data_IF_337337096801
#
_entry.id   IF_337337096801
#
_cell.length_a   1.000
_cell.length_b   1.000
_cell.length_c   1.000
_cell.angle_alpha   90.00
_cell.angle_beta   90.00
_cell.angle_gamma   90.00
#
_symmetry.space_group_name_H-M   'P 1'
#
loop_
_entity.id
_entity.type
_entity.pdbx_description
1 polymer ?
#
# COMPACT_ATOMS: atom_id res chain seq x y z
N UNK A 1 -6.77 2.18 -17.06
CA UNK A 1 -7.41 1.04 -17.37
C UNK A 1 -7.72 0.22 -15.89
N UNK A 2 -8.56 -0.16 -15.26
CA UNK A 2 -8.56 -0.98 -13.54
C UNK A 2 -9.12 -2.43 -14.50
N UNK A 3 -8.60 -3.61 -14.00
CA UNK A 3 -9.23 -4.68 -14.54
C UNK A 3 -9.58 -5.72 -12.89
N UNK A 4 -10.81 -6.35 -12.72
CA UNK A 4 -10.81 -6.66 -11.79
C UNK A 4 -11.43 -7.85 -11.73
N UNK A 5 -11.00 -9.48 -11.46
CA UNK A 5 -11.33 -10.75 -11.87
C UNK A 5 -11.19 -11.39 -9.64
N UNK A 6 -12.88 -11.70 -9.97
CA UNK A 6 -13.03 -12.35 -8.37
C UNK A 6 -12.94 -14.07 -8.55
N UNK A 7 -12.58 -14.58 -7.90
CA UNK A 7 -12.77 -16.29 -7.89
C UNK A 7 -13.01 -17.07 -6.47
N UNK A 8 -13.04 -18.12 -6.69
CA UNK A 8 -13.82 -18.36 -4.99
C UNK A 8 -12.40 -18.12 -3.93
N UNK A 9 -11.36 -17.97 -4.50
CA UNK A 9 -9.88 -17.62 -3.30
C UNK A 9 -10.18 -16.47 -3.38
N UNK A 10 -10.31 -15.14 -3.71
CA UNK A 10 -10.45 -13.80 -4.09
C UNK A 10 -10.55 -12.84 -4.76
N UNK A 11 -10.16 -12.29 -4.64
CA UNK A 11 -9.86 -11.12 -5.27
C UNK A 11 -8.86 -10.28 -6.30
N UNK A 12 -8.13 -10.52 -7.57
CA UNK A 12 -7.45 -9.78 -8.13
C UNK A 12 -7.71 -8.51 -8.79
N UNK A 13 -6.40 -7.43 -8.65
CA UNK A 13 -7.10 -6.11 -9.48
C UNK A 13 -5.74 -6.04 -10.04
N UNK A 14 -5.57 -5.81 -11.27
CA UNK A 14 -4.79 -4.82 -12.56
C UNK A 14 -5.04 -3.48 -12.69
N UNK A 15 -3.99 -2.63 -12.23
CA UNK A 15 -3.83 -0.87 -13.18
C UNK A 15 -3.02 -0.87 -14.23
N UNK A 16 -3.44 -0.16 -15.00
CA UNK A 16 -2.71 -0.33 -16.40
C UNK A 16 -3.23 1.43 -16.73
N UNK A 17 -1.69 1.65 -16.58
CA UNK A 17 -1.52 3.38 -17.38
C UNK A 17 -1.06 2.78 -18.63
N UNK A 18 -1.05 3.98 -19.21
CA UNK A 18 -0.69 4.72 -20.68
C UNK A 18 -0.80 6.05 -20.88
N UNK A 19 0.84 6.50 -21.14
CA UNK A 19 1.08 7.58 -21.96
C UNK A 19 -0.14 7.68 -23.08
N UNK A 20 -1.02 8.64 -23.25
CA UNK A 20 -1.48 8.84 -24.32
C UNK A 20 -0.91 10.59 -24.80
N UNK A 21 -0.35 10.82 -24.61
CA UNK A 21 -0.09 12.24 -24.71
C UNK A 21 1.58 12.26 -25.29
N UNK A 22 2.02 13.28 -26.17
CA UNK A 22 3.30 13.20 -27.03
C UNK A 22 4.48 13.67 -26.40
N UNK A 23 4.50 13.79 -25.11
CA UNK A 23 5.66 14.07 -24.41
C UNK A 23 6.02 13.08 -23.04
N UNK A 24 7.09 12.39 -22.64
CA UNK A 24 6.97 11.70 -21.01
C UNK A 24 6.57 12.39 -20.18
N UNK A 25 5.63 11.68 -19.38
CA UNK A 25 5.04 12.29 -18.04
C UNK A 25 5.37 11.37 -17.19
N UNK A 26 5.55 11.53 -15.94
CA UNK A 26 5.50 11.44 -14.61
C UNK A 26 4.28 10.52 -14.10
N UNK A 27 4.08 9.30 -13.53
CA UNK A 27 3.03 8.99 -13.25
C UNK A 27 3.73 7.95 -11.84
N UNK A 28 2.37 7.56 -10.81
CA UNK A 28 2.52 7.16 -10.23
C UNK A 28 0.66 6.14 -10.01
N UNK A 29 0.56 5.12 -9.26
CA UNK A 29 -0.21 4.66 -8.55
C UNK A 29 -0.43 4.01 -7.99
N UNK A 30 -1.37 3.90 -6.62
CA UNK A 30 -1.97 3.28 -6.22
C UNK A 30 -3.55 2.49 -5.86
N UNK A 31 -3.31 1.58 -4.81
CA UNK A 31 -5.24 1.70 -4.15
C UNK A 31 -5.12 1.99 -2.68
N UNK A 32 -6.34 2.57 -2.67
CA UNK A 32 -7.26 2.92 -1.39
C UNK A 32 -7.66 2.29 -0.78
N UNK A 33 -7.76 0.84 -0.20
CA UNK A 33 -9.11 0.31 0.00
C UNK A 33 -9.26 0.38 1.61
N UNK A 34 -10.32 0.23 2.44
CA UNK A 34 -10.59 0.44 3.67
C UNK A 34 -11.06 -0.86 3.94
N UNK A 35 -10.73 -1.39 5.20
CA UNK A 35 -11.15 -3.03 5.84
C UNK A 35 -11.45 -2.57 7.28
N UNK A 36 -12.12 -3.09 7.31
CA UNK A 36 -13.02 -3.53 9.21
C UNK A 36 -12.04 -4.14 9.99
N UNK A 37 -10.70 -4.56 9.21
CA UNK A 37 -9.70 -5.27 10.12
C UNK A 37 -9.03 -4.67 11.16
N UNK A 38 -8.70 -5.73 12.46
CA UNK A 38 -7.98 -4.50 13.76
C UNK A 38 -6.89 -4.92 13.90
N UNK A 39 -6.29 -5.34 12.60
CA UNK A 39 -4.84 -5.49 12.97
C UNK A 39 -3.77 -5.88 11.37
N UNK A 40 -3.02 -5.17 11.23
CA UNK A 40 -2.18 -5.56 10.01
C UNK A 40 -0.94 -6.47 10.11
N UNK A 41 -0.31 -7.48 9.75
CA UNK A 41 0.77 -7.77 10.07
C UNK A 41 1.49 -7.56 8.45
N UNK A 42 2.68 -6.76 8.58
CA UNK A 42 3.29 -6.63 7.43
C UNK A 42 4.88 -6.75 7.81
N UNK A 43 6.02 -6.77 7.03
CA UNK A 43 6.99 -6.71 7.04
C UNK A 43 8.28 -5.21 5.86
N UNK A 44 8.46 -4.21 6.44
CA UNK A 44 9.02 -2.92 5.76
C UNK A 44 10.00 -3.13 6.14
N UNK A 45 11.34 -2.72 5.61
CA UNK A 45 12.61 -1.95 6.48
C UNK A 45 12.86 -0.40 6.58
N UNK A 46 11.76 0.46 5.45
CA UNK A 46 11.89 1.50 5.57
C UNK A 46 10.94 2.53 6.45
N UNK A 47 10.70 3.26 7.03
CA UNK A 47 9.47 4.71 7.14
C UNK A 47 9.95 5.90 6.78
N UNK A 48 9.02 6.29 6.21
CA UNK A 48 8.68 7.87 5.96
C UNK A 48 8.37 8.84 6.74
N UNK A 49 8.85 9.88 6.75
CA UNK A 49 8.42 10.63 7.53
C UNK A 49 6.97 11.09 7.38
N UNK A 50 6.62 11.71 8.84
CA UNK A 50 5.21 12.14 8.33
C UNK A 50 4.83 13.38 7.26
N UNK A 51 3.72 13.80 6.74
CA UNK A 51 3.78 14.93 5.18
C UNK A 51 3.64 16.48 6.39
N UNK A 52 3.09 16.05 7.74
CA UNK A 52 2.45 17.23 8.46
C UNK A 52 4.37 18.32 9.14
N UNK A 53 5.41 17.24 8.57
CA UNK A 53 6.63 18.10 9.15
C UNK A 53 7.08 18.82 8.02
N UNK A 54 7.12 19.88 7.72
CA UNK A 54 7.73 20.81 6.73
C UNK A 54 9.18 20.26 6.30
N UNK A 55 9.40 19.50 5.53
CA UNK A 55 10.54 18.98 5.10
C UNK A 55 10.89 17.27 5.31
N UNK A 56 11.00 16.74 3.91
CA UNK A 56 11.30 15.41 4.77
C UNK A 56 12.53 14.87 4.68
N UNK A 57 12.50 14.68 6.11
CA UNK A 57 13.78 14.13 6.79
C UNK A 57 14.12 13.01 6.21
N UNK A 58 15.22 12.52 5.89
CA UNK A 58 15.86 11.26 5.62
C UNK A 58 15.56 9.88 6.25
N UNK A 59 14.30 8.93 5.31
CA UNK A 59 13.79 8.08 6.27
C UNK A 59 14.97 7.34 7.07
N UNK A 60 14.51 7.49 8.11
CA UNK A 60 15.07 6.63 9.35
C UNK A 60 15.30 4.96 9.21
N UNK A 61 16.16 4.46 9.09
CA UNK A 61 16.83 2.91 9.05
C UNK A 61 15.79 1.80 9.89
N UNK A 62 15.49 0.99 9.77
CA UNK A 62 15.42 -0.06 9.98
C UNK A 62 13.50 -0.32 11.38
N UNK A 63 12.65 -0.14 10.52
CA UNK A 63 11.33 -0.51 11.68
C UNK A 63 10.46 -2.05 11.38
N UNK A 64 10.76 -3.02 11.87
CA UNK A 64 9.61 -3.83 11.09
C UNK A 64 8.50 -3.82 12.27
N UNK A 65 7.39 -3.11 11.10
CA UNK A 65 5.88 -2.69 11.39
C UNK A 65 5.26 -4.02 11.76
N UNK A 66 5.61 -4.85 12.63
CA UNK A 66 4.71 -6.57 13.04
C UNK A 66 3.06 -6.08 13.35
N UNK A 67 2.76 -5.01 13.74
CA UNK A 67 1.27 -4.75 14.05
C UNK A 67 0.89 -3.22 13.78
N UNK A 68 -0.12 -2.75 13.45
CA UNK A 68 -0.36 -0.97 13.70
C UNK A 68 -1.99 -1.61 14.82
N UNK A 69 -2.03 -1.17 15.92
CA UNK A 69 -2.68 -0.68 16.76
C UNK A 69 -3.57 0.49 16.39
N UNK A 70 -5.07 0.31 15.98
CA UNK A 70 -5.74 1.12 15.59
C UNK A 70 -6.42 2.12 16.53
N UNK A 71 -5.28 2.01 17.99
CA UNK A 71 -6.36 2.89 18.52
C UNK A 71 -5.95 4.48 18.97
N UNK A 72 -4.79 4.93 18.33
CA UNK A 72 -4.34 6.00 18.16
C UNK A 72 -4.10 6.61 17.16
N UNK A 73 -4.73 6.24 15.55
CA UNK A 73 -4.50 6.83 14.93
C UNK A 73 -2.93 6.43 14.21
N UNK A 74 -2.75 6.04 12.68
CA UNK A 74 -1.91 6.09 11.74
C UNK A 74 -2.00 6.84 10.60
N UNK A 75 -0.84 7.42 9.97
CA UNK A 75 -0.41 8.06 9.14
C UNK A 75 1.44 7.35 8.41
N UNK A 76 1.28 6.18 7.73
CA UNK A 76 2.54 5.84 8.16
C UNK A 76 2.95 5.36 6.40
N UNK A 77 4.05 5.70 5.96
CA UNK A 77 4.31 5.35 4.66
C UNK A 77 5.82 4.61 5.00
N UNK A 78 5.74 3.70 4.42
CA UNK A 78 6.58 2.30 4.18
C UNK A 78 7.40 1.83 2.59
N UNK A 79 8.75 1.75 2.67
CA UNK A 79 9.05 1.35 1.48
C UNK A 79 10.04 0.04 1.86
N UNK A 80 10.59 -0.33 1.21
CA UNK A 80 10.79 -1.62 1.10
C UNK A 80 10.41 -3.10 1.99
N UNK A 81 8.89 -2.83 1.82
CA UNK A 81 8.43 -4.14 2.28
C UNK A 81 8.35 -5.41 1.09
N UNK A 82 7.87 -6.38 1.64
CA UNK A 82 8.06 -7.52 0.58
C UNK A 82 7.10 -7.90 -0.04
N UNK A 83 5.90 -7.01 -0.38
CA UNK A 83 4.98 -7.07 -1.11
C UNK A 83 3.77 -7.99 -0.77
N UNK A 84 3.80 -8.04 0.46
CA UNK A 84 3.25 -9.05 1.16
C UNK A 84 2.38 -8.25 2.61
N UNK A 85 1.10 -8.25 3.23
CA UNK A 85 0.13 -8.37 4.08
C UNK A 85 -0.67 -8.86 4.61
N UNK A 86 -0.91 -9.11 5.93
CA UNK A 86 -2.04 -9.99 6.34
C UNK A 86 -2.83 -9.58 7.27
N UNK A 87 -4.10 -9.06 6.86
CA UNK A 87 -5.63 -8.54 7.93
C UNK A 87 -5.75 -9.57 8.81
N UNK A 88 -6.22 -8.60 10.28
CA UNK A 88 -6.80 -9.94 11.05
C UNK A 88 -7.97 -9.36 11.78
N UNK A 89 -9.27 -9.96 11.30
CA UNK A 89 -10.51 -9.39 12.14
C UNK A 89 -10.14 -10.51 13.65
N UNK A 90 -11.29 -9.82 14.68
CA UNK A 90 -11.37 -10.58 16.24
C UNK A 90 -12.08 -11.77 15.57
N UNK A 91 -12.91 -12.29 14.82
CA UNK A 91 -13.92 -13.29 14.40
C UNK A 91 -12.39 -14.65 13.51
N UNK A 92 -11.70 -14.08 14.18
CA UNK A 92 -10.55 -15.05 13.15
C UNK A 92 -10.49 -14.97 11.85
N UNK A 93 -11.11 -14.34 11.01
CA UNK A 93 -11.04 -14.02 9.67
C UNK A 93 -9.67 -13.27 9.03
N UNK A 94 -9.37 -13.74 8.24
CA UNK A 94 -8.07 -13.24 7.66
C UNK A 94 -7.99 -13.00 6.03
N UNK A 95 -7.33 -11.52 5.24
CA UNK A 95 -7.24 -11.44 4.37
C UNK A 95 -5.72 -10.76 3.81
N UNK A 96 -5.21 -12.61 3.06
CA UNK A 96 -3.51 -12.23 2.40
C UNK A 96 -3.68 -11.20 1.48
N UNK A 97 -2.95 -10.15 1.94
CA UNK A 97 -2.89 -9.11 0.45
C UNK A 97 -0.86 -9.54 -0.11
N UNK A 98 -1.21 -9.71 -1.52
CA UNK A 98 0.40 -9.49 -2.54
C UNK A 98 0.13 -8.68 -3.55
N UNK A 99 1.35 -8.13 -3.76
CA UNK A 99 1.33 -6.81 -4.31
C UNK A 99 2.98 -7.32 -5.51
N UNK A 100 2.74 -6.85 -6.63
CA UNK A 100 3.65 -6.66 -7.65
C UNK A 100 4.73 -6.14 -7.02
N UNK A 101 5.88 -6.14 -7.35
CA UNK A 101 7.17 -5.05 -6.92
C UNK A 101 6.91 -3.69 -7.48
N UNK A 102 6.03 -3.93 -8.73
CA UNK A 102 5.66 -2.50 -8.90
C UNK A 102 5.22 -1.22 -7.99
N UNK A 103 4.50 -2.35 -6.89
CA UNK A 103 4.30 -1.31 -5.79
C UNK A 103 4.63 -1.60 -4.70
N UNK A 104 6.31 -0.64 -4.91
CA UNK A 104 7.63 -0.39 -4.47
C UNK A 104 7.14 0.00 -2.47
N UNK A 105 6.16 0.77 -2.25
CA UNK A 105 5.78 1.49 -1.05
C UNK A 105 4.14 1.01 -0.48
N UNK A 106 4.10 1.24 0.66
CA UNK A 106 2.76 0.90 1.45
C UNK A 106 2.64 1.94 1.90
N UNK A 107 0.78 2.04 1.99
CA UNK A 107 0.99 3.10 2.95
C UNK A 107 -0.53 2.91 4.04
N UNK A 108 -0.25 2.80 5.26
CA UNK A 108 -0.44 2.34 6.31
C UNK A 108 -1.59 3.38 6.98
N UNK A 109 -2.87 3.62 7.18
CA UNK A 109 -3.24 4.61 7.64
C UNK A 109 -5.25 4.19 8.89
N UNK A 110 -4.59 4.81 9.74
CA UNK A 110 -6.30 4.94 10.15
C UNK A 110 -6.54 6.43 10.95
N UNK A 111 -7.61 6.95 10.68
CA UNK A 111 -8.07 8.20 11.77
C UNK A 111 -8.29 8.18 13.09
N UNK A 112 -7.79 8.79 13.88
CA UNK A 112 -8.09 8.54 15.29
C UNK A 112 -9.97 8.12 16.11
N UNK A 113 -9.88 7.19 16.05
CA UNK A 113 -11.31 6.63 16.79
C UNK A 113 -12.02 5.85 15.38
N UNK A 114 -11.59 5.86 14.24
CA UNK A 114 -12.34 5.22 13.43
C UNK A 114 -12.59 3.51 13.45
N UNK A 115 -13.13 3.11 12.98
CA UNK A 115 -13.81 1.76 12.89
C UNK A 115 -12.72 0.65 11.70
N UNK A 116 -11.87 1.16 10.92
CA UNK A 116 -11.25 1.03 9.69
C UNK A 116 -9.70 1.06 9.91
N UNK A 117 -9.29 0.53 8.87
CA UNK A 117 -8.21 0.60 8.47
C UNK A 117 -7.60 0.39 7.13
N UNK A 118 -6.74 1.42 6.87
CA UNK A 118 -6.09 1.51 5.30
C UNK A 118 -4.69 0.79 5.22
N UNK A 119 -4.79 -0.02 4.10
CA UNK A 119 -3.60 -0.85 3.48
C UNK A 119 -3.21 -0.37 2.35
N UNK A 120 -2.45 0.37 1.87
CA UNK A 120 -2.55 0.84 0.42
C UNK A 120 -1.22 0.73 -0.10
N UNK A 121 -1.17 0.04 -0.56
CA UNK A 121 -0.09 -0.82 -1.69
C UNK A 121 0.05 0.62 -3.07
N UNK A 122 1.01 1.24 -2.59
CA UNK A 122 1.37 2.28 -3.94
C UNK A 122 2.64 2.48 -4.47
N UNK A 123 3.05 3.07 -6.19
CA UNK A 123 4.17 2.98 -6.63
C UNK A 123 5.37 3.36 -6.41
N UNK A 124 4.77 4.67 -5.56
CA UNK A 124 5.50 5.84 -5.09
C UNK A 124 4.95 6.69 -4.18
N UNK A 125 6.18 7.37 -3.31
CA UNK A 125 5.59 7.82 -1.98
C UNK A 125 4.71 9.46 -2.04
N UNK A 126 4.30 9.97 -1.00
CA UNK A 126 3.60 11.03 -1.40
C UNK A 126 4.67 12.02 -1.76
N UNK A 127 4.08 13.31 -2.48
CA UNK A 127 5.30 14.13 -3.00
C UNK A 127 6.26 13.64 -3.88
N UNK A 128 6.01 12.69 -4.38
CA UNK A 128 7.42 11.55 -5.23
C UNK A 128 7.47 12.49 -6.11
N UNK A 129 6.81 13.23 -7.10
CA UNK A 129 7.26 14.48 -8.36
C UNK A 129 8.33 15.57 -7.61
N UNK A 130 7.89 16.16 -6.85
CA UNK A 130 9.18 17.13 -6.17
C UNK A 130 10.08 16.46 -5.63
N UNK A 131 9.79 15.35 -5.34
CA UNK A 131 11.00 14.71 -4.15
C UNK A 131 11.91 14.39 -5.61
N UNK A 132 11.69 13.68 -6.42
CA UNK A 132 12.46 13.40 -7.85
C UNK A 132 12.81 14.25 -8.53
N UNK A 133 12.33 15.66 -8.61
CA UNK A 133 12.31 16.19 -9.41
C UNK A 133 13.58 16.82 -8.81
N UNK A 134 14.17 17.03 -7.26
CA UNK A 134 14.77 17.41 -6.13
C UNK A 134 16.25 16.76 -6.24
N UNK A 135 16.25 15.29 -7.06
CA UNK A 135 16.60 14.24 -6.97
C UNK A 135 17.23 12.86 -6.07
N UNK A 136 15.77 13.25 -5.71
CA UNK A 136 15.45 11.33 -4.59
C UNK A 136 15.14 10.32 -5.53
N UNK A 137 15.71 10.04 -6.03
CA UNK A 137 15.57 8.63 -6.99
C UNK A 137 14.85 7.42 -6.37
N UNK A 138 14.54 7.67 -4.93
CA UNK A 138 14.10 6.53 -3.79
C UNK A 138 12.65 6.58 -4.09
N UNK A 139 12.28 7.65 -4.52
CA UNK A 139 10.89 7.67 -4.78
C UNK A 139 9.42 7.17 -5.09
N UNK A 140 9.89 5.92 -6.47
CA UNK A 140 9.36 5.11 -7.15
C UNK A 140 8.65 5.80 -7.85
N UNK A 141 8.67 7.02 -8.59
CA UNK A 141 7.78 7.83 -9.50
C UNK A 141 8.96 7.68 -10.70
N UNK A 142 8.02 7.16 -11.63
CA UNK A 142 8.32 6.76 -12.69
C UNK A 142 8.19 7.79 -13.86
N UNK A 143 8.87 7.42 -14.95
CA UNK A 143 8.59 8.65 -16.41
C UNK A 143 7.70 7.14 -17.65
N UNK A 144 6.74 7.52 -18.04
CA UNK A 144 6.32 6.65 -19.30
C UNK A 144 6.71 7.88 -20.57
N UNK A 145 7.35 7.20 -21.54
CA UNK A 145 7.22 7.72 -22.93
C UNK A 145 6.05 7.32 -23.84
N UNK A 146 6.04 8.66 -24.52
CA UNK A 146 4.04 8.52 -25.69
C UNK A 146 4.13 7.20 -25.95
N UNK A 147 2.71 6.94 -25.64
CA UNK A 147 2.15 5.34 -26.38
C UNK A 147 2.82 3.83 -24.82
N UNK A 148 4.16 4.51 -24.38
CA UNK A 148 4.10 3.51 -23.43
C UNK A 148 3.21 3.00 -22.47
N UNK A 149 3.24 1.64 -21.62
CA UNK A 149 1.90 1.51 -21.06
C UNK A 149 3.17 0.74 -19.69
N UNK A 150 2.04 0.89 -18.48
CA UNK A 150 2.58 0.31 -17.46
C UNK A 150 1.32 -0.55 -16.81
N UNK A 151 2.18 -1.84 -15.73
CA UNK A 151 0.71 -2.31 -15.62
C UNK A 151 1.36 -3.04 -14.36
N UNK A 152 0.39 -2.91 -12.88
CA UNK A 152 0.81 -3.71 -11.99
C UNK A 152 -0.40 -4.60 -11.49
N UNK A 153 -0.16 -5.63 -10.44
CA UNK A 153 -1.04 -6.41 -10.23
C UNK A 153 -1.35 -6.40 -8.70
N UNK A 154 -2.55 -7.06 -7.88
CA UNK A 154 -2.13 -7.32 -6.80
C UNK A 154 -3.38 -8.02 -6.40
N UNK A 155 -3.28 -9.21 -5.34
CA UNK A 155 -4.22 -10.26 -4.71
C UNK A 155 -4.65 -10.14 -3.95
N UNK A 156 -5.70 -10.54 -3.12
CA UNK A 156 -6.58 -9.91 -1.90
C UNK A 156 -7.23 -11.74 -2.06
N UNK A 157 -6.49 -12.38 -0.89
CA UNK A 157 -6.94 -13.81 -0.94
C UNK A 157 -7.48 -14.16 1.27
N UNK A 158 -8.67 -14.16 0.54
CA UNK A 158 -9.77 -14.17 1.73
C UNK A 158 -9.75 -15.36 2.27
N UNK A 159 -9.80 -15.52 3.80
CA UNK A 159 -9.47 -16.86 4.36
C UNK A 159 -11.03 -16.82 5.60
N UNK A 160 -11.52 -17.42 5.68
CA UNK A 160 -12.55 -17.72 6.54
C UNK A 160 -12.25 -17.93 7.75
N UNK A 161 -12.71 -17.53 8.85
CA UNK A 161 -12.25 -17.75 10.30
C UNK A 161 -12.29 -19.44 10.92
N UNK A 162 -11.78 -19.89 11.27
CA UNK A 162 -12.30 -21.26 12.02
C UNK A 162 -13.38 -21.22 12.84
N UNK A 163 -14.67 -22.21 12.48
CA UNK A 163 -16.05 -21.98 13.20
C UNK A 163 -15.49 -22.20 14.52
N UNK A 164 -15.68 -21.83 15.83
CA UNK A 164 -15.16 -21.92 17.35
C UNK A 164 -13.72 -20.76 17.97
N UNK A 165 -13.61 -19.68 17.17
CA UNK A 165 -12.57 -18.91 18.09
C UNK A 165 -13.52 -17.70 18.39
N UNK A 166 -14.81 -17.78 19.44
CA UNK A 166 -15.35 -17.16 19.74
C UNK A 166 -14.72 -17.64 21.49
N UNK A 167 -13.47 -16.19 21.95
CA UNK A 167 -13.53 -16.40 23.30
C UNK A 167 -14.29 -15.92 23.97
N UNK A 168 -15.23 -16.24 24.87
CA UNK A 168 -15.69 -15.31 25.59
C UNK A 168 -14.97 -14.40 26.71
#
# INVERSE_FOLDING_TARGET
MQRYRLDAGGLSLTLIMRNGGDTPMPFGFGIHPYFTARRVALHARRLWPPMSAACPRAARSRMCVSCASLTEGCDTYLSQWEGRATLHWDDGRELALRADPAFAHLVVYTAPGADFLCVEPVSNVADAFNLAAAGDARTGMRVLAPGERYSASLRMDFQLGKPGAIRR
#
